data_IF_388416674843
#
_entry.id   IF_388416674843
#
_cell.length_a   1.000
_cell.length_b   1.000
_cell.length_c   1.000
_cell.angle_alpha   90.00
_cell.angle_beta   90.00
_cell.angle_gamma   90.00
#
_symmetry.space_group_name_H-M   'P 1'
#
loop_
_entity.id
_entity.type
_entity.pdbx_description
1 polymer ?
#
# COMPACT_ATOMS: atom_id res chain seq x y z
N UNK A 1 -59.96 -9.40 9.92
CA UNK A 1 -59.41 -8.64 11.49
C UNK A 1 -57.67 -9.43 10.63
N UNK A 2 -56.72 -8.87 9.89
CA UNK A 2 -55.56 -9.60 9.64
C UNK A 2 -54.75 -8.77 10.26
N UNK A 3 -54.17 -8.87 11.08
CA UNK A 3 -52.71 -8.45 11.59
C UNK A 3 -51.23 -9.13 10.53
N UNK A 4 -50.31 -8.24 10.39
CA UNK A 4 -49.48 -8.04 10.05
C UNK A 4 -48.82 -7.91 8.12
N UNK A 5 -49.06 -6.84 8.17
CA UNK A 5 -47.99 -6.16 7.39
C UNK A 5 -46.75 -5.62 8.01
N UNK A 6 -45.58 -5.84 8.48
CA UNK A 6 -44.72 -5.17 8.50
C UNK A 6 -43.96 -4.04 7.65
N UNK A 7 -43.34 -3.27 8.18
CA UNK A 7 -42.80 -2.01 7.51
C UNK A 7 -42.14 -2.37 6.17
N UNK A 8 -42.08 -2.48 4.74
CA UNK A 8 -41.93 -2.48 3.33
C UNK A 8 -40.94 -1.68 3.58
N UNK A 9 -39.35 -2.21 3.59
CA UNK A 9 -38.46 -1.83 3.43
C UNK A 9 -38.16 -0.84 2.13
N UNK A 10 -38.47 0.44 2.28
CA UNK A 10 -38.66 1.56 0.93
C UNK A 10 -36.96 1.48 0.71
N UNK A 11 -37.03 0.89 -0.40
CA UNK A 11 -35.76 1.06 -1.49
C UNK A 11 -35.72 2.56 -2.04
N UNK A 12 -34.76 3.24 -1.42
CA UNK A 12 -35.01 4.62 -2.18
C UNK A 12 -33.66 3.91 -3.09
N UNK A 13 -33.99 4.11 -4.72
CA UNK A 13 -33.75 3.98 -5.90
C UNK A 13 -33.25 4.99 -6.34
N UNK A 14 -31.78 5.43 -6.75
CA UNK A 14 -30.94 6.26 -6.77
C UNK A 14 -31.34 6.82 -8.45
N UNK A 15 -31.68 7.69 -8.77
CA UNK A 15 -31.25 8.03 -10.68
C UNK A 15 -30.32 7.34 -11.34
N UNK A 16 -30.30 6.56 -11.93
CA UNK A 16 -29.33 5.87 -13.07
C UNK A 16 -28.50 7.18 -13.62
N UNK A 17 -27.20 6.73 -13.94
CA UNK A 17 -25.83 7.75 -14.05
C UNK A 17 -26.20 8.65 -15.36
N UNK A 18 -27.41 8.89 -16.23
CA UNK A 18 -27.32 9.39 -17.41
C UNK A 18 -28.86 10.51 -16.54
N UNK A 19 -29.61 10.36 -15.98
CA UNK A 19 -30.35 10.93 -15.61
C UNK A 19 -30.04 12.28 -14.27
N UNK A 20 -30.82 13.66 -14.57
CA UNK A 20 -30.35 14.95 -14.14
C UNK A 20 -30.67 14.91 -13.16
N UNK A 21 -30.41 15.14 -11.30
CA UNK A 21 -30.90 15.38 -10.50
C UNK A 21 -30.27 17.37 -10.61
N UNK A 22 -31.98 17.90 -10.03
CA UNK A 22 -32.06 19.11 -9.14
C UNK A 22 -31.59 19.06 -8.16
N UNK A 23 -30.71 20.51 -7.57
CA UNK A 23 -30.00 20.71 -6.42
C UNK A 23 -31.71 20.59 -5.34
N UNK A 24 -32.55 21.14 -6.23
CA UNK A 24 -33.55 20.62 -4.89
C UNK A 24 -34.09 19.54 -4.87
N UNK A 25 -34.51 18.86 -5.73
CA UNK A 25 -34.69 17.41 -5.88
C UNK A 25 -33.40 16.29 -4.71
N UNK A 26 -32.40 16.48 -5.16
CA UNK A 26 -31.60 16.13 -4.00
C UNK A 26 -31.96 16.56 -2.76
N UNK A 27 -32.40 18.14 -2.70
CA UNK A 27 -32.07 18.74 -0.68
C UNK A 27 -33.68 17.52 -0.25
N UNK A 28 -34.95 17.86 -1.15
CA UNK A 28 -35.67 16.62 -0.97
C UNK A 28 -35.69 15.46 -0.63
N UNK A 29 -34.69 14.72 -1.22
CA UNK A 29 -34.60 13.42 -1.05
C UNK A 29 -33.66 12.98 0.41
N UNK A 30 -32.70 13.73 0.76
CA UNK A 30 -32.02 14.21 1.31
C UNK A 30 -32.56 14.64 3.09
N UNK A 31 -33.46 15.32 2.87
CA UNK A 31 -34.28 15.70 4.28
C UNK A 31 -35.25 14.19 4.15
N UNK A 32 -35.95 13.35 3.36
CA UNK A 32 -36.45 12.50 3.35
C UNK A 32 -35.53 10.84 4.19
N UNK A 33 -34.64 11.16 3.58
CA UNK A 33 -33.69 9.97 4.63
C UNK A 33 -33.28 10.53 6.07
N UNK A 34 -33.28 11.58 6.39
CA UNK A 34 -32.87 12.21 7.14
C UNK A 34 -33.97 12.41 8.36
N UNK A 35 -34.93 11.90 7.57
CA UNK A 35 -36.75 11.97 8.50
C UNK A 35 -36.63 10.40 8.89
N UNK A 36 -36.39 9.33 7.69
CA UNK A 36 -36.08 8.09 8.61
C UNK A 36 -35.68 7.89 9.21
N UNK A 37 -34.36 8.11 9.32
CA UNK A 37 -32.76 7.60 10.29
C UNK A 37 -33.60 8.08 11.42
N UNK A 38 -34.20 9.86 11.55
CA UNK A 38 -34.69 10.04 13.24
C UNK A 38 -35.87 9.43 13.61
N UNK A 39 -36.89 8.83 12.63
CA UNK A 39 -37.73 8.48 12.50
C UNK A 39 -37.90 6.75 13.53
N UNK A 40 -36.18 6.27 12.90
CA UNK A 40 -35.67 4.96 13.60
C UNK A 40 -34.93 5.03 14.76
N UNK A 41 -34.60 6.13 15.25
CA UNK A 41 -34.45 6.54 16.72
C UNK A 41 -32.90 7.24 16.80
N UNK A 42 -32.34 7.29 15.73
CA UNK A 42 -31.64 8.15 15.81
C UNK A 42 -31.11 9.77 16.13
N UNK A 43 -30.54 10.36 16.33
CA UNK A 43 -30.28 11.18 16.86
C UNK A 43 -30.07 12.55 15.81
N UNK A 44 -30.30 13.31 15.83
CA UNK A 44 -30.44 14.59 14.76
C UNK A 44 -28.79 14.87 14.34
N UNK A 45 -28.15 14.53 15.30
CA UNK A 45 -26.43 14.84 15.69
C UNK A 45 -25.59 13.79 15.06
N UNK A 46 -26.11 12.36 15.55
CA UNK A 46 -25.91 11.35 14.45
C UNK A 46 -26.60 11.27 13.26
N UNK A 47 -27.52 11.56 12.55
CA UNK A 47 -27.91 11.36 11.55
C UNK A 47 -27.39 12.44 9.95
N UNK A 48 -26.88 13.78 11.09
CA UNK A 48 -25.94 15.03 10.20
C UNK A 48 -24.73 14.17 10.02
N UNK A 49 -23.76 13.50 11.21
CA UNK A 49 -22.62 13.11 10.95
C UNK A 49 -22.39 11.96 9.53
N UNK A 50 -23.34 11.41 9.58
CA UNK A 50 -23.87 10.19 9.06
C UNK A 50 -23.82 10.71 7.52
N UNK A 51 -24.71 11.30 7.20
CA UNK A 51 -24.84 11.67 5.88
C UNK A 51 -23.83 12.37 5.74
N UNK A 52 -23.24 13.27 6.23
CA UNK A 52 -22.30 14.08 5.99
C UNK A 52 -21.13 13.19 5.67
N UNK A 53 -20.44 12.00 6.09
CA UNK A 53 -19.92 11.19 5.76
C UNK A 53 -20.25 10.49 4.68
N UNK A 54 -21.13 9.79 4.32
CA UNK A 54 -21.99 9.21 3.16
C UNK A 54 -21.93 10.23 2.11
N UNK A 55 -22.47 11.06 1.77
CA UNK A 55 -22.71 11.97 0.93
C UNK A 55 -21.78 12.79 0.60
N UNK A 56 -20.58 13.28 1.71
CA UNK A 56 -19.38 13.72 1.21
C UNK A 56 -18.73 12.85 0.08
N UNK A 57 -18.66 11.63 -0.32
CA UNK A 57 -17.97 10.95 -0.93
C UNK A 57 -19.07 11.20 -2.55
N UNK A 58 -20.39 11.65 -2.90
CA UNK A 58 -20.52 11.43 -3.96
C UNK A 58 -20.57 13.05 -4.72
N UNK A 59 -19.59 12.56 -5.72
CA UNK A 59 -19.44 13.90 -6.31
C UNK A 59 -20.16 13.64 -8.13
N UNK A 60 -20.95 14.89 -7.87
CA UNK A 60 -21.52 15.66 -8.92
C UNK A 60 -21.12 16.32 -9.70
N UNK A 61 -21.58 16.58 -11.01
CA UNK A 61 -20.82 17.37 -12.08
C UNK A 61 -21.94 18.24 -13.05
N UNK A 62 -21.66 19.46 -13.44
CA UNK A 62 -22.51 20.10 -13.94
C UNK A 62 -22.37 20.49 -15.31
N UNK A 63 -23.15 21.48 -16.14
CA UNK A 63 -23.11 21.21 -17.50
C UNK A 63 -22.06 21.83 -18.02
N UNK A 64 -21.08 22.87 -16.59
CA UNK A 64 -19.98 23.28 -17.10
C UNK A 64 -18.51 22.54 -16.71
N UNK A 65 -18.77 21.77 -16.85
CA UNK A 65 -18.13 20.16 -16.03
C UNK A 65 -17.10 20.65 -14.81
N UNK A 66 -17.93 21.52 -13.58
CA UNK A 66 -17.17 21.54 -12.66
C UNK A 66 -18.31 20.47 -11.87
N UNK A 67 -17.06 20.13 -10.67
CA UNK A 67 -17.74 19.46 -9.93
C UNK A 67 -17.82 19.79 -8.74
N UNK A 68 -19.20 19.19 -7.45
CA UNK A 68 -20.12 19.56 -6.73
C UNK A 68 -20.25 18.42 -5.50
N UNK A 69 -19.98 18.87 -4.59
CA UNK A 69 -20.35 17.97 -3.32
C UNK A 69 -21.55 18.16 -2.45
N UNK A 70 -22.59 17.81 -1.87
CA UNK A 70 -23.01 17.94 -1.17
C UNK A 70 -23.16 17.14 0.50
N UNK A 71 -22.78 17.86 1.43
CA UNK A 71 -22.27 17.35 2.62
C UNK A 71 -23.84 16.72 3.68
N UNK A 72 -24.88 17.48 3.18
CA UNK A 72 -26.56 17.02 4.23
C UNK A 72 -26.67 18.12 4.45
N UNK A 73 -26.74 19.25 4.41
CA UNK A 73 -26.92 20.68 4.21
C UNK A 73 -26.48 21.61 3.50
N UNK A 74 -25.24 21.86 2.88
CA UNK A 74 -24.21 22.54 2.13
C UNK A 74 -23.63 21.97 0.38
N UNK A 75 -24.30 22.55 -0.35
CA UNK A 75 -23.57 22.29 -1.72
C UNK A 75 -22.36 22.76 -1.58
N UNK A 76 -21.38 22.26 -2.00
CA UNK A 76 -19.45 22.47 -1.93
C UNK A 76 -19.26 22.30 -3.84
N UNK A 77 -18.40 23.96 -4.45
CA UNK A 77 -17.98 23.63 -5.49
C UNK A 77 -16.89 23.58 -5.48
N UNK A 78 -15.95 22.78 -6.72
CA UNK A 78 -14.14 22.16 -6.70
C UNK A 78 -13.94 23.44 -7.31
N UNK A 79 -13.23 24.46 -6.24
CA UNK A 79 -12.72 25.14 -7.04
C UNK A 79 -10.79 24.61 -7.67
N UNK A 80 -10.08 24.80 -8.32
CA UNK A 80 -8.96 24.75 -9.12
C UNK A 80 -8.04 23.81 -8.00
N UNK A 81 -8.37 25.12 -6.50
CA UNK A 81 -7.16 24.32 -5.37
C UNK A 81 -7.69 23.86 -4.07
N UNK A 82 -9.35 24.13 -4.09
CA UNK A 82 -9.96 23.85 -2.90
C UNK A 82 -11.43 23.49 -3.21
N UNK A 83 -12.17 23.17 -1.87
CA UNK A 83 -13.33 23.02 -2.00
C UNK A 83 -14.06 24.44 -1.77
N UNK A 84 -15.22 25.04 -2.42
CA UNK A 84 -16.24 26.58 -1.86
C UNK A 84 -17.77 26.29 -1.86
N UNK A 85 -17.90 26.76 -0.60
CA UNK A 85 -19.22 26.80 -0.33
C UNK A 85 -19.95 27.46 -1.80
N UNK A 86 -21.35 26.85 -1.94
CA UNK A 86 -21.62 27.42 -3.62
C UNK A 86 -22.80 27.15 -3.78
N UNK A 87 -23.87 27.41 -4.89
CA UNK A 87 -24.65 26.64 -5.20
C UNK A 87 -25.13 26.34 -6.40
N UNK A 88 -25.36 25.39 -6.57
CA UNK A 88 -25.15 24.44 -7.98
C UNK A 88 -25.99 25.50 -9.41
N UNK A 89 -25.91 25.47 -10.43
CA UNK A 89 -26.68 26.52 -11.36
C UNK A 89 -28.19 25.99 -11.50
N UNK A 90 -28.12 24.55 -12.47
CA UNK A 90 -28.68 23.74 -12.60
C UNK A 90 -28.88 22.37 -12.14
N UNK A 91 -29.58 21.59 -13.34
CA UNK A 91 -29.01 19.90 -13.26
C UNK A 91 -27.92 19.27 -13.38
N UNK A 92 -27.30 18.55 -12.08
CA UNK A 92 -26.15 17.60 -11.99
C UNK A 92 -26.46 16.54 -12.54
N UNK A 93 -25.55 15.86 -12.70
CA UNK A 93 -25.14 14.44 -12.73
C UNK A 93 -24.12 13.77 -12.02
N UNK A 94 -24.45 12.87 -11.48
CA UNK A 94 -23.66 11.81 -10.59
C UNK A 94 -22.38 11.44 -11.81
N UNK A 95 -21.38 11.97 -11.18
CA UNK A 95 -19.66 11.69 -11.89
C UNK A 95 -19.42 10.22 -11.04
N UNK A 96 -19.61 10.52 -9.93
CA UNK A 96 -18.94 8.78 -8.88
C UNK A 96 -19.81 9.46 -7.49
N UNK A 97 -19.98 8.14 -7.42
CA UNK A 97 -20.89 7.57 -5.86
C UNK A 97 -20.16 6.37 -5.88
N UNK A 98 -19.08 6.18 -4.73
CA UNK A 98 -19.11 4.85 -3.92
C UNK A 98 -19.51 5.05 -2.83
N UNK A 99 -20.28 3.85 -2.47
CA UNK A 99 -20.66 3.56 -1.54
C UNK A 99 -20.19 2.26 -1.01
N UNK A 100 -19.26 2.48 0.40
CA UNK A 100 -18.82 1.39 0.90
C UNK A 100 -19.71 1.14 2.15
N UNK A 101 -20.97 0.68 1.66
CA UNK A 101 -22.05 0.31 3.16
C UNK A 101 -20.63 -0.82 3.35
N UNK A 102 -20.22 -0.42 4.95
CA UNK A 102 -19.73 -1.85 5.78
C UNK A 102 -20.60 -2.93 5.49
N UNK A 103 -20.49 -3.95 4.97
CA UNK A 103 -21.82 -5.03 5.11
C UNK A 103 -22.19 -5.10 6.95
N UNK A 104 -23.75 -5.11 7.21
CA UNK A 104 -23.93 -4.75 8.65
C UNK A 104 -22.51 -6.17 8.84
N UNK A 105 -22.46 -6.38 10.50
CA UNK A 105 -21.26 -7.13 10.73
C UNK A 105 -22.37 -8.58 10.78
N UNK A 106 -21.76 -9.45 9.78
CA UNK A 106 -22.15 -10.81 9.65
C UNK A 106 -22.03 -11.03 11.27
N UNK A 107 -22.94 -11.07 11.78
CA UNK A 107 -22.68 -11.51 13.39
C UNK A 107 -21.21 -12.20 13.44
N UNK A 108 -20.17 -11.20 14.09
CA UNK A 108 -19.29 -12.03 14.41
C UNK A 108 -19.52 -13.23 15.02
N UNK A 109 -19.07 -14.46 14.67
CA UNK A 109 -19.38 -15.35 16.18
C UNK A 109 -18.37 -15.51 17.34
N UNK A 110 -17.11 -14.69 17.18
CA UNK A 110 -16.30 -14.20 18.55
C UNK A 110 -16.95 -13.19 19.16
N UNK A 111 -17.60 -11.74 18.03
CA UNK A 111 -18.40 -11.15 18.89
C UNK A 111 -20.40 -11.82 19.73
N UNK A 112 -20.43 -12.17 18.67
CA UNK A 112 -21.62 -13.56 19.89
C UNK A 112 -21.09 -14.09 20.74
N UNK A 113 -19.83 -14.99 20.78
CA UNK A 113 -19.10 -15.64 22.22
C UNK A 113 -18.83 -14.60 23.18
N UNK A 114 -18.72 -13.32 22.57
CA UNK A 114 -17.47 -12.38 23.55
C UNK A 114 -19.00 -11.65 24.28
N UNK A 115 -20.25 -11.53 23.79
CA UNK A 115 -21.27 -10.80 24.51
C UNK A 115 -22.20 -11.97 24.85
N UNK A 116 -22.39 -13.54 24.80
CA UNK A 116 -22.25 -14.43 25.15
C UNK A 116 -22.27 -14.98 26.74
N UNK A 117 -20.33 -14.90 26.68
CA UNK A 117 -19.54 -15.01 27.42
C UNK A 117 -20.10 -13.47 28.28
N UNK A 118 -20.28 -11.78 28.12
CA UNK A 118 -20.54 -11.27 28.67
C UNK A 118 -22.33 -11.20 29.62
N UNK A 119 -23.06 -12.13 28.91
CA UNK A 119 -24.65 -12.21 29.84
C UNK A 119 -23.94 -13.16 30.75
N UNK A 120 -23.22 -14.39 30.02
CA UNK A 120 -22.64 -14.89 31.44
C UNK A 120 -22.35 -14.60 33.02
N UNK A 121 -20.89 -13.90 32.74
CA UNK A 121 -20.68 -12.85 33.55
C UNK A 121 -21.77 -11.68 34.12
N UNK A 122 -22.31 -11.06 33.99
CA UNK A 122 -23.60 -10.72 34.31
C UNK A 122 -24.07 -11.69 35.47
N UNK A 123 -24.48 -12.35 34.56
CA UNK A 123 -25.70 -13.76 35.60
C UNK A 123 -24.53 -14.28 36.92
N UNK A 124 -23.72 -14.19 36.80
CA UNK A 124 -22.60 -14.78 37.77
C UNK A 124 -22.27 -13.45 38.74
N UNK A 125 -22.30 -12.22 38.07
CA UNK A 125 -22.31 -11.15 39.11
C UNK A 125 -23.61 -11.04 39.86
N UNK A 126 -24.91 -11.20 39.29
CA UNK A 126 -25.95 -11.57 40.10
C UNK A 126 -25.67 -11.96 40.99
N UNK A 127 -25.82 -13.36 40.71
CA UNK A 127 -25.29 -14.71 41.79
C UNK A 127 -24.27 -14.01 42.89
N UNK A 128 -23.14 -13.67 42.63
CA UNK A 128 -22.45 -13.08 43.51
C UNK A 128 -22.86 -12.18 44.25
N UNK A 129 -23.48 -11.04 44.08
CA UNK A 129 -24.29 -10.09 44.73
C UNK A 129 -25.10 -10.51 46.16
N UNK A 130 -25.99 -11.30 45.37
CA UNK A 130 -27.08 -12.45 46.23
C UNK A 130 -26.33 -13.09 47.17
N UNK A 131 -25.40 -13.91 46.91
CA UNK A 131 -24.75 -14.64 48.17
C UNK A 131 -24.18 -13.73 48.85
N UNK A 132 -22.93 -12.83 48.58
CA UNK A 132 -22.27 -12.30 49.60
C UNK A 132 -23.07 -10.26 49.45
N UNK A 133 -24.18 -10.37 50.17
CA UNK A 133 -25.04 -9.02 50.72
C UNK A 133 -24.18 -7.73 51.13
N UNK A 134 -23.41 -8.37 52.13
CA UNK A 134 -22.47 -7.61 53.13
C UNK A 134 -21.07 -7.37 51.93
N UNK A 135 -20.86 -7.68 50.95
CA UNK A 135 -19.93 -7.38 50.25
C UNK A 135 -19.40 -5.98 50.05
N UNK A 136 -19.26 -4.94 50.45
CA UNK A 136 -18.23 -3.82 50.33
C UNK A 136 -17.15 -3.80 49.39
N UNK A 137 -17.68 -3.12 48.43
CA UNK A 137 -16.94 -3.39 46.95
C UNK A 137 -16.32 -1.61 47.39
N UNK A 138 -14.91 -1.86 47.34
CA UNK A 138 -13.74 -1.26 46.96
C UNK A 138 -14.62 0.18 46.28
N UNK A 139 -14.39 1.10 47.33
CA UNK A 139 -15.05 2.65 46.47
C UNK A 139 -14.49 2.55 44.83
N UNK A 140 -14.74 3.00 43.67
CA UNK A 140 -14.08 3.35 42.53
C UNK A 140 -13.51 4.57 42.32
N UNK A 141 -11.76 4.62 42.65
CA UNK A 141 -11.32 6.24 42.38
C UNK A 141 -11.81 7.30 42.06
N UNK A 142 -12.65 8.24 42.82
CA UNK A 142 -12.94 8.94 42.14
C UNK A 142 -11.99 9.47 40.82
N UNK A 143 -12.48 9.54 39.24
CA UNK A 143 -11.95 9.95 38.35
C UNK A 143 -10.77 11.24 38.23
N UNK A 144 -11.00 12.18 39.28
CA UNK A 144 -10.21 13.71 39.71
C UNK A 144 -8.80 12.86 40.34
N UNK A 145 -8.42 12.06 40.42
CA UNK A 145 -7.17 11.31 41.61
C UNK A 145 -6.21 10.18 40.87
N UNK A 146 -7.21 10.27 39.18
CA UNK A 146 -6.04 10.18 38.41
C UNK A 146 -4.95 11.43 38.10
N UNK A 147 -3.31 10.77 39.16
CA UNK A 147 -2.40 11.95 39.37
C UNK A 147 -1.68 12.11 37.64
N UNK A 148 -1.54 13.22 37.19
CA UNK A 148 -1.42 13.26 36.31
C UNK A 148 0.35 12.63 35.78
N UNK A 149 0.22 11.44 35.05
CA UNK A 149 1.44 10.64 34.70
C UNK A 149 2.59 11.76 34.62
N UNK A 150 3.67 11.76 34.43
CA UNK A 150 4.63 13.46 33.86
C UNK A 150 4.28 12.88 32.04
N UNK A 151 4.08 13.86 31.52
CA UNK A 151 4.35 14.30 30.24
C UNK A 151 5.74 13.08 29.72
N UNK A 152 5.20 11.91 28.88
CA UNK A 152 6.28 11.24 28.48
C UNK A 152 6.79 12.08 27.46
N UNK A 153 8.43 12.03 27.53
CA UNK A 153 8.95 12.87 26.73
C UNK A 153 9.43 11.99 25.30
N UNK A 154 8.02 12.33 24.41
CA UNK A 154 8.02 11.71 23.56
C UNK A 154 9.02 12.22 22.34
N UNK A 155 10.69 12.09 22.56
CA UNK A 155 11.00 12.28 22.03
C UNK A 155 12.10 11.21 22.05
N UNK A 156 11.91 10.28 22.84
CA UNK A 156 12.20 8.93 22.88
C UNK A 156 12.05 7.74 21.28
N UNK A 157 11.86 8.49 20.34
CA UNK A 157 11.72 7.51 18.89
C UNK A 157 12.11 6.25 19.08
N UNK A 158 11.66 5.48 19.13
CA UNK A 158 12.35 3.93 19.08
C UNK A 158 13.28 4.05 17.87
N UNK A 159 14.45 3.22 17.83
CA UNK A 159 15.12 3.06 16.80
C UNK A 159 14.31 2.45 15.57
N UNK A 160 13.87 2.64 14.52
CA UNK A 160 12.76 2.37 13.49
C UNK A 160 14.31 1.28 12.76
N UNK A 161 13.55 0.37 12.56
CA UNK A 161 14.15 -1.06 11.69
C UNK A 161 14.65 -0.04 10.36
N UNK A 162 16.06 -0.48 10.15
CA UNK A 162 16.24 0.43 8.80
C UNK A 162 15.36 -0.72 7.74
N UNK A 163 14.99 0.06 6.71
CA UNK A 163 13.85 -0.18 5.55
C UNK A 163 15.15 -1.39 5.04
N UNK A 164 14.53 -2.36 4.64
CA UNK A 164 15.04 -3.29 4.04
C UNK A 164 16.17 -2.58 3.17
N UNK A 165 17.25 -2.76 2.89
CA UNK A 165 17.94 -3.30 1.67
C UNK A 165 19.19 -1.44 1.85
N UNK A 166 18.97 -0.70 3.15
CA UNK A 166 19.16 0.53 3.62
C UNK A 166 20.64 0.25 3.45
N UNK A 167 21.38 0.58 2.34
CA UNK A 167 22.94 0.84 2.47
C UNK A 167 23.74 2.20 2.22
N UNK A 168 24.15 2.43 3.36
CA UNK A 168 24.70 4.28 3.60
C UNK A 168 26.14 4.31 2.31
N UNK A 169 25.66 4.95 2.07
CA UNK A 169 26.92 5.68 0.70
C UNK A 169 27.02 6.90 1.25
N UNK A 170 26.32 7.43 2.30
CA UNK A 170 27.36 9.09 2.21
C UNK A 170 26.90 9.32 4.20
N UNK A 171 27.75 10.52 4.25
CA UNK A 171 27.21 10.65 5.64
C UNK A 171 27.18 12.42 5.86
N UNK A 172 26.04 12.56 6.56
CA UNK A 172 26.05 14.06 6.46
C UNK A 172 27.18 14.98 7.43
N UNK A 173 27.56 16.28 6.84
CA UNK A 173 28.25 16.77 7.13
C UNK A 173 28.87 17.79 8.30
N UNK A 174 30.07 17.32 9.13
CA UNK A 174 29.48 17.84 10.46
C UNK A 174 29.11 19.15 11.35
N UNK A 175 28.82 20.42 10.22
CA UNK A 175 27.66 20.84 10.46
C UNK A 175 26.05 20.96 10.12
N UNK A 176 25.49 19.71 10.14
CA UNK A 176 24.18 19.07 9.63
C UNK A 176 23.95 19.46 8.04
N UNK A 177 22.50 19.88 8.23
CA UNK A 177 22.52 19.64 6.38
C UNK A 177 21.01 20.09 6.32
N UNK A 178 20.55 21.40 5.89
CA UNK A 178 19.09 21.41 5.30
C UNK A 178 18.65 20.31 4.58
N UNK A 179 17.31 20.37 3.98
CA UNK A 179 16.63 19.48 3.50
C UNK A 179 15.52 20.03 2.85
N UNK A 180 15.18 19.51 1.37
CA UNK A 180 14.02 20.07 0.67
C UNK A 180 13.10 19.00 0.17
N UNK A 181 12.03 19.78 -0.10
CA UNK A 181 10.61 18.53 -0.47
C UNK A 181 10.82 18.90 -2.16
N UNK A 182 11.47 19.47 -2.75
CA UNK A 182 11.85 18.96 -4.47
C UNK A 182 13.34 19.89 -4.25
N UNK A 183 13.90 19.46 -5.35
CA UNK A 183 15.14 20.39 -5.61
C UNK A 183 14.50 21.66 -6.06
N UNK A 184 15.08 22.90 -5.78
CA UNK A 184 15.47 24.25 -5.95
C UNK A 184 14.39 24.87 -5.33
N UNK A 185 13.31 24.44 -4.17
CA UNK A 185 12.80 24.64 -3.42
C UNK A 185 13.14 25.88 -2.60
N UNK A 186 11.99 27.06 -2.56
CA UNK A 186 12.73 28.23 -1.66
C UNK A 186 12.74 28.53 -0.21
N UNK A 187 11.92 27.06 0.57
CA UNK A 187 11.99 26.97 1.84
C UNK A 187 12.67 25.39 2.43
N UNK A 188 13.87 25.52 3.06
CA UNK A 188 14.15 24.48 3.33
C UNK A 188 13.28 23.86 4.52
N UNK A 189 13.63 22.61 4.38
CA UNK A 189 12.59 21.36 5.67
C UNK A 189 13.49 21.23 7.26
N UNK A 190 13.18 20.62 7.73
CA UNK A 190 13.66 19.84 8.83
C UNK A 190 15.64 19.54 7.98
N UNK A 191 16.07 20.00 9.52
CA UNK A 191 17.95 19.95 8.75
C UNK A 191 18.21 18.44 9.55
N UNK A 192 19.15 17.59 8.96
CA UNK A 192 19.92 16.52 9.03
C UNK A 192 20.70 16.83 10.14
N UNK A 193 20.81 15.86 11.41
CA UNK A 193 21.83 15.72 11.94
C UNK A 193 23.29 15.77 11.91
N UNK A 194 24.03 15.96 12.08
CA UNK A 194 25.65 15.52 11.91
C UNK A 194 25.83 14.45 12.16
N UNK A 195 26.78 13.69 11.06
CA UNK A 195 27.10 12.62 11.00
C UNK A 195 25.85 11.47 10.50
N UNK A 196 24.91 11.98 10.59
CA UNK A 196 24.03 10.92 9.89
C UNK A 196 24.32 9.86 8.67
N UNK A 197 24.03 8.78 9.18
CA UNK A 197 24.24 7.68 7.65
C UNK A 197 23.38 8.23 6.67
N UNK A 198 23.29 8.22 5.63
CA UNK A 198 22.57 8.03 4.28
C UNK A 198 22.72 7.42 3.16
N UNK A 199 21.53 7.03 2.47
CA UNK A 199 22.09 6.46 1.34
C UNK A 199 21.20 7.27 -0.08
N UNK A 200 21.99 7.72 -0.91
CA UNK A 200 22.04 8.43 -1.68
C UNK A 200 21.18 7.57 -3.00
N UNK A 201 20.18 7.63 -3.36
CA UNK A 201 18.98 7.20 -3.91
C UNK A 201 18.99 7.85 -5.80
N UNK A 202 19.13 9.12 -5.51
CA UNK A 202 19.54 9.40 -7.32
C UNK A 202 20.20 10.95 -7.20
N UNK A 203 20.62 11.47 -8.14
CA UNK A 203 20.97 12.80 -8.59
C UNK A 203 20.08 13.67 -9.78
N UNK A 204 20.32 15.08 -9.37
CA UNK A 204 19.90 15.59 -10.36
C UNK A 204 20.33 17.24 -10.15
N UNK A 205 21.24 17.33 -11.14
CA UNK A 205 21.89 18.49 -11.15
C UNK A 205 22.45 18.36 -9.87
N UNK A 206 22.78 19.72 -9.04
CA UNK A 206 23.37 19.71 -7.46
C UNK A 206 22.66 19.19 -6.59
N UNK A 207 21.45 18.66 -6.73
CA UNK A 207 21.21 17.71 -5.62
C UNK A 207 21.05 15.96 -5.66
N UNK A 208 21.13 15.99 -4.38
CA UNK A 208 20.63 14.92 -4.19
C UNK A 208 19.29 14.32 -3.26
N UNK A 209 18.94 13.24 -4.18
CA UNK A 209 17.88 12.43 -3.16
C UNK A 209 17.94 11.21 -2.19
N UNK A 210 17.80 11.38 -0.93
CA UNK A 210 18.20 10.90 0.25
C UNK A 210 17.46 9.82 0.66
N UNK A 211 18.01 9.15 1.43
CA UNK A 211 17.12 8.08 2.51
C UNK A 211 17.65 8.17 3.42
N UNK A 212 17.34 8.56 4.45
CA UNK A 212 17.82 8.11 6.34
C UNK A 212 17.43 6.23 6.68
N UNK A 213 18.15 6.34 7.64
CA UNK A 213 18.14 4.93 8.22
C UNK A 213 16.53 4.42 8.84
N UNK A 214 16.11 5.52 9.64
CA UNK A 214 14.45 5.39 9.53
C UNK A 214 13.55 5.59 8.20
N UNK A 215 14.00 5.61 7.40
CA UNK A 215 12.93 5.13 6.39
C UNK A 215 12.68 7.00 5.56
N UNK A 216 12.89 7.90 6.32
CA UNK A 216 12.46 9.58 5.76
C UNK A 216 13.30 9.64 4.51
N UNK A 217 12.55 10.06 3.59
CA UNK A 217 13.18 10.23 2.36
C UNK A 217 13.59 11.72 1.87
N UNK A 218 14.15 12.87 1.57
CA UNK A 218 14.50 14.31 1.50
C UNK A 218 15.34 14.52 -0.05
N UNK A 219 15.42 15.77 -0.36
CA UNK A 219 16.27 16.49 -1.35
C UNK A 219 16.98 17.13 -0.55
N UNK A 220 18.93 17.11 -0.48
CA UNK A 220 19.94 17.49 -0.20
C UNK A 220 20.68 18.32 -0.88
N UNK A 221 21.94 19.29 -0.81
CA UNK A 221 22.83 19.45 -1.50
C UNK A 221 23.74 18.60 -1.96
N UNK A 222 23.59 17.64 -2.67
CA UNK A 222 24.85 16.60 -3.14
C UNK A 222 26.08 17.25 -3.28
N UNK A 223 26.63 18.15 -3.10
CA UNK A 223 28.13 18.46 -3.24
C UNK A 223 28.68 19.08 -1.43
N UNK A 224 27.77 18.52 -1.04
CA UNK A 224 28.14 18.55 0.76
C UNK A 224 27.52 17.83 1.80
N UNK A 225 27.61 16.33 0.74
CA UNK A 225 27.34 15.08 1.10
C UNK A 225 29.07 14.47 1.42
N UNK A 226 29.13 13.76 2.39
CA UNK A 226 30.83 12.86 2.71
C UNK A 226 30.36 11.74 2.14
N UNK A 227 31.37 10.97 1.37
CA UNK A 227 30.65 9.93 0.81
C UNK A 227 31.72 8.84 1.85
N UNK A 228 30.50 7.83 2.46
CA UNK A 228 30.39 6.66 3.86
C UNK A 228 31.53 5.76 2.98
N UNK A 229 33.00 5.70 3.42
CA UNK A 229 34.25 4.70 2.92
C UNK A 229 33.28 3.17 3.18
N UNK A 230 32.74 2.59 2.07
CA UNK A 230 32.72 1.56 2.23
C UNK A 230 33.59 0.12 2.21
N UNK A 231 33.69 -0.33 3.52
CA UNK A 231 34.33 -1.69 3.57
C UNK A 231 36.09 -0.97 3.67
N UNK A 232 35.94 -0.56 4.94
CA UNK A 232 37.30 -1.62 5.88
C UNK A 232 36.32 -1.85 7.37
N UNK A 233 36.80 -2.92 7.98
CA UNK A 233 37.13 -3.07 9.06
C UNK A 233 38.79 -2.34 9.43
N UNK A 234 38.84 -1.88 10.73
CA UNK A 234 39.45 -1.84 11.12
C UNK A 234 39.72 -0.45 11.84
N UNK A 235 39.62 -0.93 13.58
CA UNK A 235 39.60 -0.10 14.42
C UNK A 235 40.54 1.06 14.51
N UNK A 236 40.01 1.75 15.12
CA UNK A 236 41.18 3.06 15.51
C UNK A 236 42.95 2.52 15.69
N UNK A 237 43.56 3.02 14.38
CA UNK A 237 44.64 3.02 14.58
C UNK A 237 45.32 4.49 14.10
N UNK A 238 45.54 5.11 15.01
CA UNK A 238 46.72 5.91 14.95
C UNK A 238 47.89 6.18 14.64
N UNK A 239 48.54 6.40 13.04
CA UNK A 239 49.81 6.49 12.31
C UNK A 239 50.68 6.91 13.22
N UNK A 240 51.90 6.18 13.71
CA UNK A 240 53.08 6.30 14.53
C UNK A 240 53.96 6.70 13.38
N UNK A 241 55.29 7.55 13.22
CA UNK A 241 56.08 7.51 11.64
C UNK A 241 57.37 6.55 11.68
N UNK A 242 57.11 6.43 10.77
CA UNK A 242 58.67 5.42 9.93
C UNK A 242 59.95 6.06 10.07
N UNK A 243 60.30 4.72 10.73
CA UNK A 243 61.74 3.86 10.72
C UNK A 243 62.45 3.32 9.72
N UNK A 244 63.41 4.02 9.14
CA UNK A 244 64.24 3.26 7.84
C UNK A 244 64.65 2.09 8.17
N UNK A 245 65.15 1.10 7.24
CA UNK A 245 66.08 0.47 6.89
C UNK A 245 65.61 -0.81 6.35
N UNK A 246 66.17 -1.07 5.04
CA UNK A 246 66.60 -2.44 4.58
C UNK A 246 67.89 -2.53 4.25
N UNK A 247 68.50 -3.76 3.60
CA UNK A 247 67.91 -5.46 3.66
C UNK A 247 69.16 -6.25 3.82
N UNK A 248 69.04 -7.59 4.12
CA UNK A 248 68.99 -8.29 3.29
C UNK A 248 68.70 -9.84 3.77
N UNK A 249 68.49 -10.42 2.46
CA UNK A 249 68.96 -12.01 2.28
C UNK A 249 67.62 -12.70 1.47
N UNK A 250 68.57 -13.01 0.15
CA UNK A 250 68.24 -13.84 -0.92
C UNK A 250 68.75 -15.28 0.37
N UNK A 251 67.63 -16.28 0.25
CA UNK A 251 67.55 -17.76 0.15
C UNK A 251 66.23 -18.84 -0.40
N UNK A 252 66.82 -19.21 -1.16
CA UNK A 252 66.62 -20.74 -1.96
C UNK A 252 64.99 -20.32 -2.36
N UNK A 253 64.47 -20.79 -3.92
CA UNK A 253 63.62 -21.53 -4.17
C UNK A 253 63.22 -22.76 -3.86
N UNK A 254 61.90 -23.10 -3.78
CA UNK A 254 60.63 -23.94 -3.47
C UNK A 254 59.62 -23.49 -4.28
N UNK A 255 59.21 -24.00 -5.46
CA UNK A 255 58.43 -23.85 -6.45
C UNK A 255 57.26 -24.89 -5.52
N UNK A 256 56.07 -24.03 -5.08
CA UNK A 256 54.89 -25.01 -5.13
C UNK A 256 54.06 -25.37 -6.60
N UNK A 257 54.36 -26.54 -7.13
CA UNK A 257 53.44 -26.95 -8.42
C UNK A 257 52.09 -27.37 -7.71
N UNK A 258 51.41 -26.26 -7.00
CA UNK A 258 49.60 -26.97 -7.04
C UNK A 258 49.05 -25.67 -8.00
N UNK A 259 49.01 -26.27 -9.10
CA UNK A 259 48.08 -26.04 -9.87
C UNK A 259 47.10 -27.20 -9.49
N UNK A 260 46.71 -26.45 -8.39
CA UNK A 260 45.24 -26.99 -7.77
C UNK A 260 43.93 -26.09 -8.93
N UNK A 261 44.14 -27.45 -10.44
CA UNK A 261 42.82 -26.80 -10.99
C UNK A 261 41.35 -26.12 -10.55
N UNK A 262 41.09 -25.23 -10.25
CA UNK A 262 40.08 -24.81 -10.22
C UNK A 262 39.28 -24.76 -11.33
N UNK A 263 38.76 -25.69 -11.17
CA UNK A 263 37.35 -26.20 -12.46
C UNK A 263 36.44 -25.33 -11.56
N UNK A 264 36.58 -23.88 -12.77
CA UNK A 264 35.30 -23.29 -12.55
C UNK A 264 34.48 -23.82 -13.55
N UNK A 265 33.67 -24.28 -12.54
CA UNK A 265 32.32 -24.87 -12.69
C UNK A 265 31.35 -23.37 -13.19
N UNK A 266 31.57 -23.81 -14.68
CA UNK A 266 31.04 -22.83 -15.29
C UNK A 266 29.51 -23.30 -15.08
N UNK A 267 28.24 -22.64 -14.74
CA UNK A 267 27.19 -23.07 -14.03
C UNK A 267 26.34 -23.33 -15.44
N UNK A 268 25.75 -24.56 -15.51
CA UNK A 268 25.29 -24.81 -16.60
C UNK A 268 24.40 -24.30 -17.41
N UNK A 269 24.08 -23.89 -18.15
CA UNK A 269 22.86 -22.64 -18.67
C UNK A 269 21.02 -22.92 -18.25
N UNK A 270 21.21 -23.86 -18.47
CA UNK A 270 19.91 -24.24 -17.66
C UNK A 270 19.49 -23.77 -16.29
N UNK A 271 20.86 -23.60 -14.87
CA UNK A 271 20.44 -23.36 -13.49
C UNK A 271 20.88 -21.53 -13.58
N UNK A 272 21.47 -20.51 -14.70
CA UNK A 272 20.91 -19.34 -14.36
C UNK A 272 19.11 -18.57 -14.56
N UNK A 273 18.43 -19.83 -15.68
CA UNK A 273 17.80 -19.42 -16.15
C UNK A 273 16.47 -19.12 -15.27
N UNK A 274 16.20 -20.71 -14.60
CA UNK A 274 15.21 -20.58 -13.92
C UNK A 274 15.03 -19.53 -12.29
N UNK A 275 16.80 -18.80 -11.93
CA UNK A 275 16.93 -17.92 -10.90
C UNK A 275 16.47 -16.72 -11.30
N UNK A 276 16.82 -16.58 -12.76
CA UNK A 276 16.19 -14.88 -13.37
C UNK A 276 14.97 -15.00 -13.67
N UNK A 277 14.47 -16.46 -13.95
CA UNK A 277 13.06 -15.69 -14.68
C UNK A 277 12.12 -15.76 -12.82
N UNK A 278 12.54 -16.38 -11.94
CA UNK A 278 11.63 -16.62 -10.84
C UNK A 278 11.95 -14.58 -9.94
N UNK A 279 13.02 -14.14 -10.20
CA UNK A 279 13.48 -13.07 -9.64
C UNK A 279 12.48 -12.23 -10.52
N UNK A 280 12.81 -12.36 -11.80
CA UNK A 280 11.51 -11.70 -12.97
C UNK A 280 10.18 -11.35 -12.64
N UNK A 281 9.91 -12.98 -12.03
CA UNK A 281 8.71 -12.93 -12.14
C UNK A 281 8.03 -12.41 -10.36
N UNK A 282 8.72 -12.43 -9.71
CA UNK A 282 8.67 -11.62 -8.04
C UNK A 282 8.80 -10.36 -8.48
N UNK A 283 9.80 -10.09 -9.28
CA UNK A 283 9.66 -8.06 -8.95
C UNK A 283 8.70 -7.39 -10.13
N UNK A 284 8.32 -8.41 -11.21
CA UNK A 284 7.30 -7.80 -11.79
C UNK A 284 6.08 -7.59 -10.98
N UNK A 285 5.48 -8.37 -9.90
CA UNK A 285 4.49 -8.07 -8.99
C UNK A 285 4.48 -6.96 -8.72
N UNK A 286 5.33 -6.32 -7.95
CA UNK A 286 5.76 -5.24 -7.55
C UNK A 286 6.37 -4.21 -8.27
N UNK A 287 5.75 -4.32 -9.81
CA UNK A 287 5.82 -2.92 -10.55
C UNK A 287 4.46 -2.44 -11.42
N UNK A 288 4.54 -1.55 -11.72
CA UNK A 288 3.15 -0.77 -11.78
C UNK A 288 2.56 -1.99 -13.11
N UNK A 289 1.40 -2.78 -12.99
CA UNK A 289 0.43 -2.95 -13.83
C UNK A 289 -0.56 -2.45 -14.20
N UNK A 290 -1.39 -1.16 -13.95
CA UNK A 290 -1.93 -0.52 -14.58
C UNK A 290 -1.15 0.69 -15.30
N UNK A 291 -1.35 1.55 -15.76
CA UNK A 291 -1.01 2.75 -16.15
C UNK A 291 -1.95 3.48 -16.78
N UNK A 292 -2.97 4.35 -15.63
CA UNK A 292 -4.33 5.29 -16.30
C UNK A 292 -3.69 6.83 -16.74
N UNK A 293 -2.62 6.95 -16.85
CA UNK A 293 -1.96 8.33 -17.56
C UNK A 293 -2.15 9.15 -16.29
N UNK A 294 -2.30 10.13 -17.00
CA UNK A 294 -2.31 11.86 -16.50
C UNK A 294 -1.99 11.78 -14.91
N UNK A 295 -1.08 11.37 -14.53
CA UNK A 295 -0.80 10.98 -12.85
C UNK A 295 -1.54 10.35 -12.28
N UNK A 296 -2.37 9.36 -12.48
CA UNK A 296 -3.09 8.69 -11.69
C UNK A 296 -1.97 7.54 -10.66
N UNK A 297 -2.57 7.06 -9.83
CA UNK A 297 -1.49 6.38 -8.82
C UNK A 297 -1.16 4.82 -9.84
N UNK A 298 -0.22 4.68 -9.68
CA UNK A 298 -0.22 3.12 -10.34
C UNK A 298 -0.29 2.02 -9.82
N UNK A 299 -1.03 1.17 -10.22
CA UNK A 299 -1.84 -0.18 -9.26
C UNK A 299 -0.80 -1.06 -9.45
N UNK A 300 -0.21 -2.01 -8.96
CA UNK A 300 0.36 -3.12 -8.61
C UNK A 300 -0.39 -4.53 -8.85
N UNK A 301 0.87 -5.57 -8.87
CA UNK A 301 -0.67 -6.45 -8.84
C UNK A 301 -0.79 -6.88 -7.50
N UNK A 302 -0.58 -6.43 -6.35
CA UNK A 302 -1.43 -6.75 -5.10
C UNK A 302 -2.56 -5.82 -4.66
N UNK A 303 -2.20 -4.76 -5.67
CA UNK A 303 -4.20 -4.06 -5.83
C UNK A 303 -5.02 -5.11 -6.09
N UNK A 304 -4.89 -5.82 -7.42
CA UNK A 304 -5.57 -6.93 -8.25
C UNK A 304 -5.60 -8.32 -7.60
N UNK A 305 -7.30 -8.62 -7.47
CA UNK A 305 -7.97 -9.72 -6.64
C UNK A 305 -8.23 -10.50 -8.16
N UNK A 306 -7.73 -12.09 -7.33
CA UNK A 306 -7.41 -12.94 -8.59
C UNK A 306 -8.61 -12.96 -9.62
N UNK A 307 -9.95 -12.94 -8.38
CA UNK A 307 -11.08 -12.80 -9.39
C UNK A 307 -11.49 -11.89 -10.34
N UNK A 308 -11.17 -11.19 -10.32
CA UNK A 308 -10.57 -10.06 -11.72
C UNK A 308 -10.26 -11.05 -12.85
N UNK A 309 -9.58 -12.39 -13.02
CA UNK A 309 -9.05 -12.78 -13.60
C UNK A 309 -9.90 -13.73 -14.00
N UNK A 310 -11.19 -13.17 -13.81
CA UNK A 310 -12.16 -14.49 -14.15
C UNK A 310 -13.36 -13.60 -14.38
N UNK A 311 -13.68 -12.28 -13.34
CA UNK A 311 -14.90 -12.04 -14.00
C UNK A 311 -14.44 -9.96 -13.44
N UNK A 312 -14.09 -9.47 -14.74
CA UNK A 312 -13.54 -8.15 -14.57
C UNK A 312 -14.88 -6.86 -13.67
N UNK A 313 -15.79 -7.15 -13.98
CA UNK A 313 -16.74 -5.89 -13.06
C UNK A 313 -17.27 -6.42 -12.15
N UNK A 314 -17.02 -7.65 -11.54
CA UNK A 314 -16.91 -7.75 -9.49
C UNK A 314 -15.58 -8.09 -9.46
N UNK A 315 -14.80 -7.36 -8.90
CA UNK A 315 -13.22 -7.73 -8.47
C UNK A 315 -12.97 -8.09 -7.72
N UNK A 316 -14.21 -8.06 -6.45
CA UNK A 316 -14.42 -8.21 -5.26
C UNK A 316 -13.19 -8.55 -4.02
N UNK A 317 -13.29 -8.39 -2.78
CA UNK A 317 -12.22 -8.89 -2.10
C UNK A 317 -12.02 -9.83 -1.66
N UNK A 318 -10.76 -10.57 -2.34
CA UNK A 318 -10.46 -11.59 -2.57
C UNK A 318 -8.60 -11.85 -2.54
N UNK A 319 -8.13 -12.90 -2.91
CA UNK A 319 -6.45 -13.45 -2.23
C UNK A 319 -5.99 -12.62 -3.78
N UNK A 320 -4.71 -11.56 -3.86
CA UNK A 320 -4.60 -10.54 -4.64
C UNK A 320 -3.38 -11.41 -5.66
N UNK A 321 -3.18 -11.21 -6.80
CA UNK A 321 -2.57 -11.14 -8.00
C UNK A 321 -1.30 -11.85 -7.55
N UNK A 322 -0.96 -10.48 -6.92
CA UNK A 322 0.55 -9.92 -6.45
C UNK A 322 0.93 -11.43 -5.73
N UNK A 323 0.20 -11.47 -4.15
CA UNK A 323 0.64 -12.70 -3.46
C UNK A 323 0.32 -14.48 -4.62
N UNK A 324 -0.02 -14.38 -5.23
CA UNK A 324 0.05 -15.85 -6.35
C UNK A 324 1.29 -15.82 -7.01
N UNK A 325 1.55 -14.70 -7.59
CA UNK A 325 2.56 -14.35 -7.84
C UNK A 325 4.07 -14.93 -7.33
N UNK A 326 4.16 -13.88 -6.19
CA UNK A 326 5.17 -14.10 -5.27
C UNK A 326 5.52 -15.98 -4.77
N UNK A 327 3.74 -16.60 -4.74
CA UNK A 327 4.19 -18.00 -4.08
C UNK A 327 4.32 -19.13 -5.40
N UNK A 328 3.99 -18.47 -6.23
CA UNK A 328 4.62 -19.17 -7.82
C UNK A 328 6.22 -19.21 -8.12
N UNK A 329 6.73 -17.68 -7.71
CA UNK A 329 8.13 -17.57 -7.60
C UNK A 329 9.00 -18.10 -6.69
N UNK A 330 8.74 -18.07 -5.83
CA UNK A 330 8.84 -18.50 -4.27
C UNK A 330 8.83 -20.17 -4.16
N UNK A 331 7.81 -20.80 -4.88
CA UNK A 331 7.38 -22.10 -4.95
C UNK A 331 8.70 -22.38 -6.15
N UNK A 332 8.65 -21.87 -7.12
CA UNK A 332 10.03 -22.09 -8.36
C UNK A 332 11.79 -22.34 -8.08
N UNK A 333 11.63 -21.14 -7.29
CA UNK A 333 13.08 -20.82 -6.40
C UNK A 333 13.18 -22.10 -5.36
N UNK A 334 12.12 -22.53 -4.29
CA UNK A 334 12.60 -23.50 -3.39
C UNK A 334 12.73 -25.13 -4.19
N UNK A 335 11.62 -25.44 -5.27
CA UNK A 335 11.62 -26.66 -6.22
C UNK A 335 13.22 -26.64 -7.19
N UNK A 336 13.47 -25.43 -7.54
CA UNK A 336 15.10 -25.79 -7.81
C UNK A 336 15.93 -26.46 -6.95
N UNK A 337 16.09 -25.84 -5.12
CA UNK A 337 16.90 -26.23 -4.65
C UNK A 337 16.51 -27.68 -3.93
N UNK A 338 15.53 -28.06 -4.31
CA UNK A 338 14.92 -29.35 -3.21
C UNK A 338 15.18 -30.28 -4.15
N UNK A 339 16.04 -31.41 -3.88
CA UNK A 339 16.06 -32.55 -4.68
C UNK A 339 15.40 -33.37 -5.22
N UNK A 340 14.53 -33.69 -6.27
CA UNK A 340 13.35 -34.27 -6.91
C UNK A 340 12.50 -32.94 -7.55
N UNK A 341 12.15 -32.60 -7.34
CA UNK A 341 11.09 -31.27 -7.46
C UNK A 341 11.07 -30.64 -8.65
N UNK A 342 12.32 -30.51 -9.36
CA UNK A 342 12.61 -29.63 -10.63
C UNK A 342 11.79 -30.33 -11.83
N UNK A 343 10.50 -30.96 -11.36
CA UNK A 343 9.05 -31.14 -12.84
C UNK A 343 8.75 -30.43 -12.05
N UNK A 344 8.44 -29.64 -11.14
CA UNK A 344 7.35 -28.83 -10.75
C UNK A 344 7.83 -27.16 -10.88
N UNK A 345 8.13 -27.10 -11.42
CA UNK A 345 8.80 -25.78 -12.14
C UNK A 345 8.55 -25.09 -13.34
N UNK A 346 7.96 -26.06 -14.46
CA UNK A 346 7.45 -25.48 -15.18
C UNK A 346 5.98 -25.67 -15.47
N UNK A 347 5.46 -26.47 -14.33
CA UNK A 347 3.79 -25.80 -14.07
C UNK A 347 3.51 -24.75 -13.52
N UNK A 348 4.75 -24.44 -12.46
CA UNK A 348 4.53 -23.21 -11.54
C UNK A 348 4.64 -22.17 -12.90
N UNK A 349 5.75 -22.11 -13.73
CA UNK A 349 5.38 -21.44 -14.95
C UNK A 349 4.99 -20.96 -15.84
N UNK A 350 3.48 -22.01 -16.12
CA UNK A 350 2.48 -21.91 -16.84
C UNK A 350 1.88 -21.40 -16.30
N UNK A 351 1.31 -21.60 -14.80
CA UNK A 351 0.77 -20.43 -14.26
C UNK A 351 0.91 -19.26 -14.06
N UNK A 352 1.93 -18.88 -13.81
CA UNK A 352 2.77 -17.02 -13.81
C UNK A 352 2.11 -16.74 -15.34
N UNK A 353 2.39 -17.41 -16.51
CA UNK A 353 1.95 -16.66 -17.57
C UNK A 353 0.54 -16.89 -17.66
N UNK A 354 -0.13 -17.67 -17.31
CA UNK A 354 -1.64 -17.89 -17.62
C UNK A 354 -2.33 -16.58 -16.99
N UNK A 355 -2.07 -16.63 -15.52
CA UNK A 355 -2.19 -15.19 -14.36
C UNK A 355 -1.80 -13.91 -15.33
N UNK A 356 -0.69 -13.57 -16.12
CA UNK A 356 -0.53 -12.67 -16.90
C UNK A 356 -1.36 -12.43 -18.50
N UNK A 357 -1.27 -13.69 -18.43
CA UNK A 357 -2.60 -13.63 -19.89
C UNK A 357 -4.20 -13.43 -20.16
N UNK A 358 -4.08 -14.16 -18.75
CA UNK A 358 -5.35 -13.80 -18.28
C UNK A 358 -5.81 -12.39 -18.15
N UNK A 359 -5.07 -11.87 -17.16
CA UNK A 359 -4.93 -10.49 -17.01
C UNK A 359 -5.08 -8.98 -17.84
N UNK A 360 -4.57 -9.57 -18.77
CA UNK A 360 -4.50 -8.89 -20.77
C UNK A 360 -5.91 -8.98 -21.36
N UNK A 361 -6.35 -10.26 -20.88
CA UNK A 361 -7.72 -10.05 -21.92
C UNK A 361 -8.48 -9.59 -21.11
N UNK A 362 -8.71 -9.78 -20.02
CA UNK A 362 -9.77 -8.94 -18.64
C UNK A 362 -9.24 -7.42 -18.88
N UNK A 363 -8.14 -6.93 -18.96
CA UNK A 363 -8.11 -5.52 -19.30
C UNK A 363 -8.34 -4.93 -20.94
N UNK A 364 -8.30 -5.84 -22.13
CA UNK A 364 -8.60 -5.88 -22.91
C UNK A 364 -10.38 -5.77 -23.15
N UNK A 365 -11.03 -6.69 -22.24
CA UNK A 365 -12.56 -6.44 -22.14
C UNK A 365 -12.58 -5.14 -21.55
N UNK A 366 -12.46 -5.03 -20.41
CA UNK A 366 -12.92 -3.62 -19.33
C UNK A 366 -12.56 -2.22 -20.34
N UNK A 367 -11.76 -2.21 -21.12
CA UNK A 367 -11.34 -1.13 -22.03
C UNK A 367 -11.98 -0.84 -23.44
N UNK A 368 -12.64 -2.04 -23.80
CA UNK A 368 -13.44 -2.63 -24.67
C UNK A 368 -15.24 -1.71 -24.17
N UNK A 369 -15.56 -2.29 -23.74
CA UNK A 369 -16.71 -2.01 -22.60
C UNK A 369 -16.73 -0.30 -22.32
N UNK A 370 -15.58 0.54 -21.92
CA UNK A 370 -15.74 1.40 -21.67
C UNK A 370 -15.30 2.12 -22.81
N UNK A 371 -14.94 2.19 -24.04
CA UNK A 371 -15.31 2.71 -25.40
C UNK A 371 -16.52 3.12 -26.33
N UNK A 372 -17.78 2.39 -25.13
CA UNK A 372 -19.46 2.86 -25.59
C UNK A 372 -19.12 4.18 -24.85
N UNK A 373 -18.45 5.14 -24.08
CA UNK A 373 -19.15 6.21 -23.45
C UNK A 373 -18.47 7.31 -24.45
N UNK A 374 -17.66 7.24 -25.22
CA UNK A 374 -17.59 8.46 -26.71
C UNK A 374 -16.26 8.90 -26.46
N UNK A 375 -15.39 8.44 -25.17
CA UNK A 375 -14.32 9.42 -25.68
C UNK A 375 -13.03 8.50 -26.60
N UNK A 376 -11.92 8.93 -27.13
CA UNK A 376 -11.01 8.70 -27.34
C UNK A 376 -10.53 7.89 -26.13
N UNK A 377 -10.33 6.18 -26.53
CA UNK A 377 -10.23 4.80 -25.36
C UNK A 377 -8.42 4.77 -25.74
N UNK A 378 -7.65 5.16 -24.74
CA UNK A 378 -6.34 4.53 -24.90
C UNK A 378 -6.33 2.72 -25.44
N UNK A 379 -5.02 2.64 -26.19
CA UNK A 379 -4.97 0.92 -26.40
C UNK A 379 -4.86 0.35 -25.35
N UNK A 380 -5.14 -1.01 -25.40
CA UNK A 380 -4.66 -1.76 -24.46
C UNK A 380 -3.33 -1.74 -23.44
N UNK A 381 -2.73 -1.51 -24.88
CA UNK A 381 -0.85 -1.45 -24.55
C UNK A 381 -0.73 -0.24 -23.67
N UNK A 382 -1.23 0.74 -23.93
CA UNK A 382 -0.87 2.34 -23.54
C UNK A 382 -1.21 1.87 -21.50
N UNK A 383 -2.44 0.83 -21.98
CA UNK A 383 -3.29 1.04 -20.12
C UNK A 383 -2.17 0.12 -19.19
N UNK A 384 -1.70 -1.09 -20.13
CA UNK A 384 -0.68 -2.04 -19.30
C UNK A 384 0.76 -1.98 -19.07
N UNK A 385 1.04 -1.65 -17.45
CA UNK A 385 2.22 -1.52 -17.05
C UNK A 385 3.29 -2.50 -17.32
N UNK A 386 4.23 -1.95 -16.91
CA UNK A 386 5.60 -2.89 -17.00
C UNK A 386 5.77 -3.84 -16.36
N UNK A 387 4.97 -4.19 -15.26
CA UNK A 387 4.92 -5.37 -14.44
C UNK A 387 4.09 -6.98 -14.80
N UNK A 388 3.33 -6.12 -15.75
CA UNK A 388 2.72 -7.62 -16.45
C UNK A 388 3.87 -8.18 -17.12
N UNK A 389 4.79 -7.30 -18.21
CA UNK A 389 5.15 -7.98 -19.13
C UNK A 389 6.71 -8.40 -18.71
N UNK A 390 6.91 -8.07 -17.20
CA UNK A 390 8.42 -8.34 -16.86
C UNK A 390 7.77 -9.60 -16.18
N UNK A 391 6.87 -10.19 -15.55
CA UNK A 391 6.07 -10.87 -15.07
C UNK A 391 6.06 -11.87 -15.81
N UNK A 392 5.76 -11.80 -17.20
CA UNK A 392 5.45 -13.05 -18.69
C UNK A 392 6.19 -13.12 -18.46
N UNK A 393 7.63 -12.25 -19.06
CA UNK A 393 9.00 -12.85 -19.16
C UNK A 393 9.55 -13.44 -18.63
N UNK A 394 9.08 -13.31 -17.04
CA UNK A 394 10.17 -14.05 -16.14
C UNK A 394 9.08 -15.33 -16.40
N UNK A 395 7.95 -15.54 -16.73
CA UNK A 395 7.27 -17.07 -16.56
C UNK A 395 7.65 -17.49 -17.68
N UNK A 396 7.88 -16.64 -19.03
CA UNK A 396 8.38 -17.68 -19.79
C UNK A 396 10.03 -17.98 -19.94
N UNK A 397 10.95 -17.80 -19.17
CA UNK A 397 12.21 -17.70 -19.09
C UNK A 397 12.39 -19.18 -17.79
N UNK A 398 11.40 -18.94 -17.05
CA UNK A 398 11.27 -20.05 -16.22
C UNK A 398 10.52 -21.57 -16.76
N UNK A 399 9.65 -21.25 -17.53
CA UNK A 399 9.59 -22.59 -18.73
C UNK A 399 10.95 -22.56 -19.62
N UNK A 400 11.38 -21.99 -19.91
CA UNK A 400 12.07 -22.46 -21.23
C UNK A 400 13.32 -23.33 -19.77
N UNK A 401 14.00 -22.56 -18.67
CA UNK A 401 14.96 -23.32 -17.82
C UNK A 401 14.52 -24.19 -17.40
N UNK A 402 13.24 -24.53 -17.04
CA UNK A 402 12.76 -26.05 -16.71
C UNK A 402 12.07 -27.48 -17.91
N UNK A 403 12.49 -26.52 -18.99
CA UNK A 403 12.97 -27.68 -20.34
C UNK A 403 14.07 -28.25 -20.70
N UNK A 404 14.97 -27.81 -20.45
CA UNK A 404 16.70 -28.00 -20.52
C UNK A 404 17.32 -29.33 -19.57
N UNK A 405 16.03 -30.04 -18.77
CA UNK A 405 16.31 -31.00 -17.87
C UNK A 405 15.63 -32.50 -18.38
#
# INVERSE_FOLDING_TARGET
>A
MNPSQGPTSERVEFPGTDERITPEQWQHQTEEIRAMLVADGMSEADVAEDLRIAFGEITFVDDSHISWRHDGGVWWRWTSSAWEQSTPPGGLRVDRAVFELDPEPDSDPELEQLLAGAEGLAGDYERFIAEHPDATWPEVPDEHELVPSDPVDDTRRLPGAAPPGFRATHVVPAAGMSTWAEPGDAQPGPSLDPGLNVQQLETWGDWAHITCDNGWTAWVDGRDLVPSGAGTDHGWSVPAPRSTAAPVASVASAQPTSQAGQRFVTPSKSTWAVSAGAAALGLGAFLPWYDLGAGAPTVSAFDGAIKYLVDYENPGTGLRIGLVLLLVAGGAFVARHMRGWERAVRPLAIVGIAICGLFVVQTQRAVSASGDLGGEVPGVLDVIGFGVWTSLAGGALLAWGGSQK
#
